data_IF_469724449358
#
_entry.id   IF_469724449358
#
_cell.length_a   1.000
_cell.length_b   1.000
_cell.length_c   1.000
_cell.angle_alpha   90.00
_cell.angle_beta   90.00
_cell.angle_gamma   90.00
#
_symmetry.space_group_name_H-M   'P 1'
#
loop_
_entity.id
_entity.type
_entity.pdbx_description
1 polymer ?
#
# COMPACT_ATOMS: atom_id res chain seq x y z
N UNK A 1 2.80 -3.72 101.40
CA UNK A 1 1.87 -4.05 99.99
C UNK A 1 2.83 -3.08 98.59
N UNK A 2 3.91 -3.54 98.40
CA UNK A 2 4.98 -1.84 97.77
C UNK A 2 4.40 -1.78 96.68
N UNK A 3 3.87 0.03 96.41
CA UNK A 3 2.79 0.70 95.23
C UNK A 3 4.29 0.89 94.53
N UNK A 4 4.74 0.53 94.13
CA UNK A 4 6.00 1.10 93.02
C UNK A 4 5.56 1.57 91.80
N UNK A 5 5.49 3.35 91.91
CA UNK A 5 5.24 3.59 90.30
C UNK A 5 5.79 3.32 89.53
N UNK A 6 7.14 2.90 89.52
CA UNK A 6 8.23 2.08 88.23
C UNK A 6 8.16 0.77 88.35
N UNK A 7 7.26 0.23 88.61
CA UNK A 7 6.94 -1.66 88.02
C UNK A 7 7.15 -1.70 86.66
N UNK A 8 7.53 -2.28 86.07
CA UNK A 8 7.69 -3.02 85.00
C UNK A 8 6.97 -3.46 84.49
N UNK A 9 5.98 -4.38 85.45
CA UNK A 9 4.74 -4.75 84.86
C UNK A 9 3.60 -4.47 84.83
N UNK A 10 3.88 -2.80 84.97
CA UNK A 10 2.47 -2.25 84.28
C UNK A 10 2.90 -1.86 82.67
N UNK A 11 4.01 -2.28 82.06
CA UNK A 11 4.42 -1.84 80.47
C UNK A 11 3.27 -2.86 79.71
N UNK A 12 2.27 -2.54 79.02
CA UNK A 12 1.43 -3.07 78.04
C UNK A 12 1.75 -4.02 76.95
N UNK A 13 1.94 -5.12 76.91
CA UNK A 13 2.97 -5.74 75.53
C UNK A 13 2.45 -4.96 74.53
N UNK A 14 3.02 -4.27 73.30
CA UNK A 14 3.11 -3.69 72.49
C UNK A 14 1.87 -4.65 71.42
N UNK A 15 1.34 -4.60 71.25
CA UNK A 15 0.07 -5.55 69.82
C UNK A 15 0.44 -4.90 68.67
N UNK A 16 1.44 -5.78 68.09
CA UNK A 16 1.90 -5.93 66.74
C UNK A 16 0.66 -5.89 65.88
N UNK A 17 -0.12 -5.03 65.16
CA UNK A 17 -0.90 -5.13 64.55
C UNK A 17 -0.47 -6.34 63.17
N UNK A 18 -1.71 -7.24 62.88
CA UNK A 18 -1.91 -8.22 62.22
C UNK A 18 -0.99 -8.28 61.05
N UNK A 19 0.09 -8.57 60.21
CA UNK A 19 0.12 -8.26 58.70
C UNK A 19 -0.89 -7.80 57.90
N UNK A 20 -0.87 -6.60 57.32
CA UNK A 20 -2.19 -6.21 56.20
C UNK A 20 -2.04 -6.80 55.30
N UNK A 21 -2.98 -7.76 54.88
CA UNK A 21 -3.10 -8.30 53.76
C UNK A 21 -2.81 -6.99 52.44
N UNK A 22 -1.82 -7.19 51.75
CA UNK A 22 -1.25 -7.10 50.39
C UNK A 22 -2.12 -6.91 49.53
N UNK A 23 -3.26 -7.57 49.44
CA UNK A 23 -4.74 -7.76 48.60
C UNK A 23 -5.43 -6.76 48.80
N UNK A 24 -6.60 -6.53 47.93
CA UNK A 24 -6.26 -6.62 46.24
C UNK A 24 -5.43 -6.06 45.91
N UNK A 25 -4.24 -6.04 44.74
CA UNK A 25 -3.86 -5.54 43.83
C UNK A 25 -4.51 -4.61 43.74
N UNK A 26 -3.99 -3.12 43.42
CA UNK A 26 -4.64 -1.68 43.32
C UNK A 26 -5.93 -2.12 41.81
N UNK A 27 -6.97 -1.95 41.82
CA UNK A 27 -7.27 -1.95 40.22
C UNK A 27 -6.80 -1.08 39.08
N UNK A 28 -5.85 -0.06 39.04
CA UNK A 28 -4.93 0.15 38.22
C UNK A 28 -3.89 -0.85 38.06
N UNK A 29 -3.54 -2.11 38.17
CA UNK A 29 -2.87 -3.14 37.47
C UNK A 29 -3.58 -3.38 36.42
N UNK A 30 -5.12 -3.61 36.19
CA UNK A 30 -6.39 -4.17 35.75
C UNK A 30 -6.04 -3.17 34.43
N UNK A 31 -5.60 -2.01 34.46
CA UNK A 31 -5.59 -0.44 33.16
C UNK A 31 -3.98 -1.10 32.69
N UNK A 32 -2.88 -1.51 33.50
CA UNK A 32 -1.97 -1.84 33.14
C UNK A 32 -1.53 -2.72 32.17
N UNK A 33 -2.17 -4.16 32.90
CA UNK A 33 -2.34 -5.33 32.26
C UNK A 33 -3.27 -5.40 30.71
N UNK A 34 -4.06 -4.63 30.76
CA UNK A 34 -5.30 -3.98 29.74
C UNK A 34 -4.33 -3.19 28.40
N UNK A 35 -3.56 -2.01 28.96
CA UNK A 35 -2.66 -1.41 27.95
C UNK A 35 -1.51 -2.18 27.60
N UNK A 36 -0.56 -3.34 27.95
CA UNK A 36 0.35 -4.12 27.63
C UNK A 36 -0.41 -5.41 26.72
N UNK A 37 -1.71 -5.82 26.84
CA UNK A 37 -2.18 -6.52 25.74
C UNK A 37 -2.64 -5.59 24.31
N UNK A 38 -3.34 -4.74 24.88
CA UNK A 38 -3.18 -3.95 23.70
C UNK A 38 -2.25 -3.65 23.13
N UNK A 39 -0.96 -3.16 23.57
CA UNK A 39 0.02 -3.04 23.10
C UNK A 39 0.76 -3.96 22.05
N UNK A 40 0.93 -5.06 22.81
CA UNK A 40 1.14 -6.54 22.63
C UNK A 40 0.75 -6.68 21.09
N UNK A 41 -1.25 -6.89 20.88
CA UNK A 41 -2.13 -6.91 20.10
C UNK A 41 -1.31 -5.90 18.93
N UNK A 42 -1.35 -5.03 18.81
CA UNK A 42 -0.75 -3.79 18.00
C UNK A 42 0.39 -4.31 17.55
N UNK A 43 1.38 -4.48 18.14
CA UNK A 43 2.57 -5.02 17.37
C UNK A 43 2.70 -6.17 16.66
N UNK A 44 1.88 -7.48 17.45
CA UNK A 44 1.66 -8.44 16.41
C UNK A 44 0.85 -8.16 15.14
N UNK A 45 -0.12 -7.20 15.40
CA UNK A 45 -0.77 -7.02 13.90
C UNK A 45 -0.24 -6.44 13.00
N UNK A 46 0.42 -5.75 13.41
CA UNK A 46 1.47 -4.54 12.60
C UNK A 46 2.46 -5.55 11.85
N UNK A 47 3.19 -6.38 13.08
CA UNK A 47 4.23 -7.28 12.71
C UNK A 47 3.91 -8.36 11.34
N UNK A 48 2.71 -8.65 11.42
CA UNK A 48 1.76 -9.93 10.51
C UNK A 48 2.09 -9.26 9.31
N UNK A 49 1.16 -7.89 9.44
CA UNK A 49 1.25 -6.93 8.31
C UNK A 49 2.09 -7.06 7.96
N UNK A 50 3.03 -6.41 8.23
CA UNK A 50 4.77 -6.31 7.62
C UNK A 50 4.84 -7.47 7.02
N UNK A 51 4.93 -8.66 7.81
CA UNK A 51 5.59 -10.30 7.35
C UNK A 51 4.84 -10.08 5.85
N UNK A 52 3.43 -9.85 5.64
CA UNK A 52 2.47 -10.85 4.87
C UNK A 52 3.04 -10.00 3.41
N UNK A 53 3.57 -8.58 3.89
CA UNK A 53 3.52 -7.53 2.70
C UNK A 53 5.38 -7.67 2.48
N UNK A 54 6.26 -8.18 2.96
CA UNK A 54 7.19 -8.91 2.89
C UNK A 54 7.17 -10.40 2.03
N UNK A 55 6.31 -10.87 2.40
CA UNK A 55 6.18 -13.22 1.49
C UNK A 55 6.00 -12.08 0.53
N UNK A 56 5.08 -11.71 -0.03
CA UNK A 56 4.82 -11.44 -1.60
C UNK A 56 6.05 -10.56 -2.48
N UNK A 57 6.75 -10.09 -1.47
CA UNK A 57 8.03 -9.31 -1.99
C UNK A 57 9.06 -10.17 -2.85
N UNK A 58 9.24 -11.32 -1.27
CA UNK A 58 10.31 -12.50 -1.34
C UNK A 58 9.86 -13.32 -2.29
N UNK A 59 8.48 -13.89 -2.83
CA UNK A 59 8.41 -14.61 -3.26
C UNK A 59 8.46 -14.06 -4.89
N UNK A 60 7.90 -12.70 -4.86
CA UNK A 60 8.60 -12.28 -6.58
C UNK A 60 9.65 -12.40 -6.47
N UNK A 61 10.75 -11.59 -5.77
CA UNK A 61 11.85 -11.54 -5.91
C UNK A 61 12.74 -13.30 -6.22
N UNK A 62 11.81 -14.35 -5.74
CA UNK A 62 12.73 -15.54 -5.75
C UNK A 62 12.79 -15.81 -7.49
N UNK A 63 10.82 -15.52 -8.05
CA UNK A 63 11.04 -16.07 -9.27
C UNK A 63 11.41 -15.02 -10.16
N UNK A 64 11.68 -13.81 -9.93
CA UNK A 64 12.86 -13.09 -10.74
C UNK A 64 13.82 -13.53 -10.59
N UNK A 65 15.03 -13.94 -9.80
CA UNK A 65 16.36 -14.80 -10.02
C UNK A 65 15.87 -16.16 -10.67
N UNK A 66 14.71 -16.69 -10.68
CA UNK A 66 14.62 -17.59 -11.58
C UNK A 66 14.86 -17.80 -13.38
N UNK A 67 13.88 -16.60 -13.33
CA UNK A 67 14.05 -15.83 -14.71
C UNK A 67 14.91 -15.56 -15.30
N UNK A 68 15.82 -14.35 -14.64
CA UNK A 68 17.02 -13.76 -15.09
C UNK A 68 18.29 -15.21 -15.28
N UNK A 69 18.01 -16.08 -15.07
CA UNK A 69 18.77 -17.42 -15.63
C UNK A 69 18.25 -17.98 -16.54
N UNK A 70 16.73 -17.99 -16.53
CA UNK A 70 16.24 -18.45 -18.05
C UNK A 70 16.81 -17.57 -19.18
N UNK A 71 16.71 -16.17 -18.68
CA UNK A 71 17.27 -14.75 -19.63
C UNK A 71 18.11 -15.37 -20.27
N UNK A 72 19.50 -16.36 -19.73
CA UNK A 72 20.98 -16.48 -20.12
C UNK A 72 20.91 -16.99 -21.27
N UNK A 73 20.07 -17.94 -21.40
CA UNK A 73 19.64 -19.31 -22.66
C UNK A 73 18.88 -18.60 -23.83
N UNK A 74 19.06 -18.45 -24.81
CA UNK A 74 18.12 -17.46 -26.06
C UNK A 74 17.44 -18.37 -26.14
N UNK A 75 16.51 -19.70 -26.26
CA UNK A 75 15.54 -20.48 -26.50
C UNK A 75 14.43 -20.39 -25.27
N UNK A 76 15.25 -20.21 -23.67
CA UNK A 76 14.40 -19.93 -22.68
C UNK A 76 14.06 -18.03 -22.92
N UNK A 77 14.39 -17.58 -23.16
CA UNK A 77 14.31 -15.84 -23.07
C UNK A 77 12.77 -15.22 -23.58
N UNK A 78 12.48 -16.23 -24.50
CA UNK A 78 11.04 -15.51 -24.75
C UNK A 78 10.07 -15.70 -23.89
N UNK A 79 9.84 -17.23 -23.36
CA UNK A 79 9.36 -17.86 -22.18
C UNK A 79 9.19 -17.20 -20.99
N UNK A 80 10.84 -16.35 -20.35
CA UNK A 80 11.73 -16.20 -19.25
C UNK A 80 10.43 -14.64 -19.74
N UNK A 81 10.93 -13.78 -20.88
CA UNK A 81 10.23 -12.29 -20.84
C UNK A 81 8.57 -12.28 -20.71
N UNK A 82 7.68 -13.23 -21.02
CA UNK A 82 6.45 -13.21 -20.81
C UNK A 82 6.53 -13.48 -19.43
N UNK A 83 7.16 -14.22 -18.48
CA UNK A 83 6.86 -15.02 -16.97
C UNK A 83 7.41 -13.80 -16.23
N UNK A 84 8.18 -12.72 -16.78
CA UNK A 84 8.39 -11.50 -16.10
C UNK A 84 6.92 -10.41 -16.06
N UNK A 85 6.76 -10.33 -17.59
CA UNK A 85 5.29 -9.72 -17.55
C UNK A 85 4.42 -9.93 -16.74
N UNK A 86 4.25 -11.07 -16.86
CA UNK A 86 2.93 -11.74 -16.13
C UNK A 86 3.40 -11.47 -14.69
N UNK A 87 4.28 -11.89 -13.56
CA UNK A 87 5.09 -11.49 -12.45
C UNK A 87 5.13 -10.14 -12.35
N UNK A 88 4.88 -9.13 -13.02
CA UNK A 88 4.62 -7.42 -12.82
C UNK A 88 3.53 -7.32 -12.71
N UNK A 89 2.52 -8.07 -12.96
CA UNK A 89 1.10 -7.99 -13.09
C UNK A 89 0.02 -8.67 -12.48
N UNK A 90 0.98 -9.78 -11.90
CA UNK A 90 0.71 -10.56 -10.59
C UNK A 90 0.76 -9.46 -9.36
N UNK A 91 2.11 -9.58 -9.14
CA UNK A 91 2.38 -8.26 -8.10
C UNK A 91 1.60 -7.50 -8.31
N UNK A 92 1.53 -6.43 -9.28
CA UNK A 92 0.48 -5.54 -9.00
C UNK A 92 -0.91 -5.51 -8.79
N UNK A 93 -1.30 -6.58 -8.91
CA UNK A 93 -2.76 -6.72 -8.52
C UNK A 93 -2.86 -7.17 -7.16
N UNK A 94 -1.21 -7.30 -6.71
CA UNK A 94 -1.45 -7.96 -5.52
C UNK A 94 -1.03 -7.03 -4.27
N UNK A 95 -0.64 -5.34 -4.86
CA UNK A 95 -0.44 -5.01 -4.35
C UNK A 95 -1.03 -3.66 -4.18
N UNK A 96 -2.00 -3.53 -4.93
CA UNK A 96 -3.23 -2.54 -5.54
C UNK A 96 -4.50 -2.93 -5.78
N UNK A 97 -5.32 -2.20 -5.93
CA UNK A 97 -6.70 -2.54 -5.68
C UNK A 97 -7.30 -3.53 -7.56
N UNK A 98 -7.40 -4.53 -7.12
CA UNK A 98 -7.77 -5.56 -8.90
C UNK A 98 -8.70 -4.66 -9.56
N UNK A 99 -9.47 -3.37 -9.54
CA UNK A 99 -10.34 -2.73 -10.90
C UNK A 99 -9.52 -1.89 -11.39
N UNK A 100 -8.52 -1.16 -10.54
CA UNK A 100 -7.62 -0.16 -11.61
C UNK A 100 -6.95 -1.10 -11.67
N UNK A 101 -5.73 -1.91 -11.36
CA UNK A 101 -5.04 -2.32 -12.07
C UNK A 101 -5.23 -3.13 -13.46
N UNK A 102 -6.53 -4.14 -13.46
CA UNK A 102 -6.79 -4.70 -14.70
C UNK A 102 -7.27 -4.16 -15.66
N UNK A 103 -7.82 -3.08 -15.80
CA UNK A 103 -8.12 -1.64 -16.69
C UNK A 103 -6.79 -1.24 -17.35
N UNK A 104 -5.80 -1.19 -16.90
CA UNK A 104 -4.60 -0.83 -17.16
C UNK A 104 -3.88 -1.79 -18.52
N UNK A 105 -3.75 -0.86 -19.56
CA UNK A 105 -2.89 -1.73 -20.35
C UNK A 105 -2.06 -1.39 -21.34
N UNK A 106 -1.40 -1.49 -21.79
CA UNK A 106 -0.16 -0.95 -22.87
C UNK A 106 -0.20 0.50 -22.34
N UNK A 107 0.25 1.88 -23.20
CA UNK A 107 1.30 2.39 -22.57
C UNK A 107 0.72 3.45 -21.36
N UNK A 108 -0.88 3.20 -20.82
CA UNK A 108 -0.72 3.81 -19.36
C UNK A 108 -0.73 2.61 -18.12
N UNK A 109 -0.09 1.59 -18.75
CA UNK A 109 0.49 0.52 -17.48
C UNK A 109 1.48 1.05 -17.56
N UNK A 110 2.49 0.88 -18.11
CA UNK A 110 4.03 1.35 -17.90
C UNK A 110 4.16 2.94 -17.36
N UNK A 111 2.83 3.97 -17.59
CA UNK A 111 2.66 5.06 -16.86
C UNK A 111 2.82 4.72 -15.31
N UNK A 112 2.11 4.10 -15.25
CA UNK A 112 1.05 3.39 -13.64
C UNK A 112 2.54 2.76 -12.67
N UNK A 113 3.72 2.08 -13.51
CA UNK A 113 4.28 1.34 -12.98
C UNK A 113 5.61 2.24 -12.63
N UNK A 114 5.69 3.72 -13.15
CA UNK A 114 6.92 4.93 -13.20
C UNK A 114 6.13 5.80 -11.98
N UNK A 115 4.91 5.61 -12.12
CA UNK A 115 4.05 6.54 -10.85
C UNK A 115 4.19 5.69 -9.44
N UNK A 116 4.12 4.66 -9.57
CA UNK A 116 4.10 3.77 -7.70
C UNK A 116 5.86 3.30 -7.96
N UNK A 117 6.77 3.79 -8.39
CA UNK A 117 8.18 3.24 -7.85
C UNK A 117 8.68 4.16 -8.59
N UNK A 118 9.62 5.27 -8.19
CA UNK A 118 10.37 6.32 -8.56
C UNK A 118 11.76 5.95 -9.76
N UNK A 119 12.01 6.45 -10.50
CA UNK A 119 13.00 5.44 -11.02
C UNK A 119 13.49 4.43 -12.06
N UNK A 120 12.11 3.67 -12.26
CA UNK A 120 11.85 2.20 -12.81
C UNK A 120 12.13 2.40 -14.33
N UNK A 121 11.66 3.79 -15.06
CA UNK A 121 11.91 4.08 -16.33
C UNK A 121 10.79 3.18 -17.37
N UNK A 122 9.89 2.48 -16.73
CA UNK A 122 9.43 1.98 -17.73
C UNK A 122 8.55 2.25 -18.90
N UNK A 123 8.09 3.65 -18.86
CA UNK A 123 7.75 4.87 -20.33
C UNK A 123 8.35 4.50 -21.17
N UNK A 124 9.78 4.33 -21.22
CA UNK A 124 10.63 4.43 -22.19
C UNK A 124 11.22 3.05 -22.57
N UNK A 125 12.47 2.39 -23.01
CA UNK A 125 13.36 1.25 -23.36
C UNK A 125 12.74 0.05 -22.68
N UNK A 126 12.08 0.13 -21.40
CA UNK A 126 12.13 -1.51 -20.45
C UNK A 126 10.57 -1.82 -21.42
N UNK A 127 9.47 -0.94 -21.28
CA UNK A 127 8.19 -0.86 -21.60
C UNK A 127 7.62 -1.97 -23.39
N UNK A 128 8.46 -0.91 -23.94
CA UNK A 128 8.65 -0.96 -25.32
C UNK A 128 9.60 -2.86 -25.53
N UNK A 129 10.32 -3.08 -25.22
CA UNK A 129 11.07 -4.18 -25.13
C UNK A 129 9.88 -5.09 -24.51
N UNK A 130 9.48 -4.93 -23.56
CA UNK A 130 8.41 -6.44 -22.68
C UNK A 130 6.87 -6.50 -23.58
N UNK A 131 6.43 -5.39 -24.14
CA UNK A 131 5.32 -5.12 -25.16
C UNK A 131 5.70 -5.96 -26.29
N UNK A 132 6.97 -5.92 -27.01
CA UNK A 132 7.54 -6.25 -28.13
C UNK A 132 8.02 -7.97 -28.33
N UNK A 133 8.63 -8.20 -27.25
CA UNK A 133 8.16 -9.79 -26.94
C UNK A 133 7.05 -10.99 -26.25
N UNK A 134 6.18 -9.83 -26.21
CA UNK A 134 4.83 -10.58 -25.40
C UNK A 134 4.13 -10.64 -26.88
N UNK A 135 4.43 -10.03 -28.13
CA UNK A 135 3.71 -9.90 -29.74
C UNK A 135 4.47 -10.42 -30.21
N UNK A 136 6.07 -10.07 -30.86
CA UNK A 136 6.46 -11.32 -31.29
C UNK A 136 7.89 -11.95 -30.66
N UNK A 137 8.15 -13.64 -30.08
CA UNK A 137 8.65 -14.50 -29.62
C UNK A 137 10.37 -13.96 -30.23
N UNK A 138 10.40 -13.94 -31.80
CA UNK A 138 11.70 -14.02 -31.99
C UNK A 138 12.62 -12.75 -31.66
N UNK A 139 11.65 -11.12 -31.50
CA UNK A 139 12.80 -10.49 -31.14
C UNK A 139 13.25 -10.79 -29.52
N UNK A 140 12.90 -11.57 -28.68
CA UNK A 140 13.76 -11.94 -27.48
C UNK A 140 14.42 -12.75 -27.77
N UNK A 141 15.05 -13.44 -28.47
CA UNK A 141 16.16 -13.96 -29.18
C UNK A 141 17.12 -12.86 -29.46
N UNK A 142 16.73 -11.94 -30.06
CA UNK A 142 18.03 -10.85 -30.67
C UNK A 142 18.31 -9.84 -29.54
N UNK A 143 17.80 -9.81 -28.60
CA UNK A 143 17.62 -8.78 -27.76
C UNK A 143 19.39 -9.06 -26.86
N UNK A 144 19.93 -7.60 -26.49
CA UNK A 144 21.09 -7.92 -25.58
C UNK A 144 21.43 -8.48 -24.19
N UNK A 145 22.31 -8.62 -24.38
CA UNK A 145 22.39 -9.42 -22.74
C UNK A 145 21.81 -7.98 -21.28
N UNK A 146 22.94 -7.31 -22.02
CA UNK A 146 23.03 -5.58 -21.31
C UNK A 146 21.22 -4.93 -21.22
N UNK A 147 20.53 -5.16 -22.14
CA UNK A 147 19.32 -4.41 -22.31
C UNK A 147 18.28 -5.62 -20.94
N UNK A 148 18.48 -6.69 -21.19
CA UNK A 148 17.88 -7.92 -20.61
C UNK A 148 18.42 -7.58 -19.08
N UNK A 149 19.47 -7.72 -18.46
CA UNK A 149 20.18 -7.59 -17.25
C UNK A 149 19.72 -5.88 -16.93
N UNK A 150 18.87 -5.26 -17.34
CA UNK A 150 18.65 -3.56 -17.37
C UNK A 150 17.20 -3.85 -16.89
N UNK A 151 16.36 -4.66 -17.31
CA UNK A 151 15.07 -4.76 -17.04
C UNK A 151 14.63 -5.77 -16.31
N UNK A 152 15.58 -6.51 -15.83
CA UNK A 152 15.57 -7.35 -14.81
C UNK A 152 15.78 -6.38 -13.43
N UNK A 153 16.76 -5.30 -13.54
CA UNK A 153 16.99 -4.55 -12.13
C UNK A 153 15.94 -3.23 -12.34
N UNK A 154 15.55 -2.96 -13.41
CA UNK A 154 14.14 -1.79 -13.15
C UNK A 154 12.87 -2.85 -12.77
N UNK A 155 12.52 -3.88 -12.89
CA UNK A 155 11.91 -5.05 -12.28
C UNK A 155 12.28 -5.16 -10.51
N UNK A 156 13.36 -5.19 -10.31
CA UNK A 156 13.23 -5.99 -9.47
C UNK A 156 13.39 -4.64 -8.47
N UNK A 157 13.93 -3.23 -8.79
CA UNK A 157 13.87 -2.07 -8.27
C UNK A 157 12.29 -1.81 -7.62
N UNK A 158 11.11 -2.10 -8.72
CA UNK A 158 9.73 -1.57 -8.83
C UNK A 158 9.24 -2.81 -7.84
N UNK A 159 9.58 -3.93 -7.83
CA UNK A 159 9.14 -4.97 -6.70
C UNK A 159 9.84 -4.41 -5.25
N UNK A 160 10.87 -4.09 -5.30
CA UNK A 160 11.56 -3.41 -4.03
C UNK A 160 10.76 -2.45 -3.48
N UNK A 161 10.36 -1.07 -4.19
CA UNK A 161 10.05 0.43 -3.90
C UNK A 161 8.93 0.53 -4.52
N UNK A 162 8.05 0.23 -4.52
CA UNK A 162 6.51 0.66 -5.13
C UNK A 162 6.31 0.97 -3.93
N UNK A 163 5.63 2.15 -3.89
CA UNK A 163 4.60 2.70 -2.70
C UNK A 163 3.20 2.20 -2.89
N UNK A 164 2.33 1.36 -2.23
CA UNK A 164 1.22 1.00 -2.32
C UNK A 164 -0.04 1.87 -1.55
N UNK A 165 0.42 2.94 -1.49
CA UNK A 165 -0.18 4.34 -0.96
C UNK A 165 -0.47 5.20 -2.05
N UNK A 166 0.54 5.41 -2.76
CA UNK A 166 -0.14 6.05 -4.32
C UNK A 166 -1.29 5.12 -4.79
N UNK A 167 -2.03 5.93 -5.24
CA UNK A 167 -3.19 5.23 -6.00
C UNK A 167 -2.75 5.16 -7.38
N UNK A 168 -3.78 3.97 -8.13
CA UNK A 168 -3.27 3.42 -9.30
C UNK A 168 -4.12 4.68 -9.77
N UNK A 169 -3.51 5.96 -10.28
CA UNK A 169 -3.92 6.61 -11.31
C UNK A 169 -5.49 6.46 -12.35
N UNK A 170 -6.56 6.15 -11.65
CA UNK A 170 -7.37 6.42 -12.63
C UNK A 170 -7.07 7.40 -13.75
N UNK A 171 -7.41 6.74 -14.89
CA UNK A 171 -6.82 7.64 -15.63
C UNK A 171 -7.81 8.71 -15.86
N UNK A 172 -7.81 10.01 -15.87
CA UNK A 172 -8.37 11.13 -16.07
C UNK A 172 -9.15 12.33 -14.90
N UNK A 173 -8.63 12.64 -14.84
CA UNK A 173 -8.77 14.31 -14.72
C UNK A 173 -7.82 15.37 -15.19
N UNK A 174 -7.77 16.29 -15.83
CA UNK A 174 -8.53 17.71 -15.44
C UNK A 174 -9.04 18.21 -17.05
N UNK A 175 -10.52 19.09 -17.39
CA UNK A 175 -10.55 19.85 -18.07
C UNK A 175 -11.76 19.64 -19.09
N UNK A 176 -12.48 18.31 -18.65
CA UNK A 176 -13.94 18.29 -19.29
C UNK A 176 -14.97 18.84 -18.67
N UNK A 177 -15.13 19.93 -17.68
CA UNK A 177 -16.65 20.47 -17.86
C UNK A 177 -16.44 22.03 -18.28
N UNK A 178 -16.23 22.21 -19.15
CA UNK A 178 -17.10 23.79 -19.37
C UNK A 178 -18.77 23.36 -19.20
N UNK A 179 -19.07 23.40 -17.63
CA UNK A 179 -20.20 24.01 -17.85
C UNK A 179 -20.35 25.36 -18.32
N UNK A 180 -20.16 26.02 -19.98
CA UNK A 180 -21.18 26.37 -20.28
C UNK A 180 -22.37 26.14 -20.39
N UNK A 181 -23.32 25.92 -19.70
CA UNK A 181 -24.39 26.24 -19.72
C UNK A 181 -25.12 27.18 -20.32
N UNK A 182 -26.15 27.27 -21.35
CA UNK A 182 -26.22 28.12 -22.42
C UNK A 182 -25.92 29.72 -21.34
N UNK A 183 -25.89 31.18 -22.02
CA UNK A 183 -26.04 31.98 -21.17
C UNK A 183 -27.41 32.10 -21.46
N UNK A 184 -28.28 31.63 -20.03
CA UNK A 184 -29.75 32.67 -20.03
C UNK A 184 -29.97 33.70 -20.88
N UNK A 185 -30.55 33.73 -21.81
CA UNK A 185 -30.64 34.90 -22.17
C UNK A 185 -31.77 35.59 -21.32
N UNK A 186 -31.21 36.48 -20.82
CA UNK A 186 -31.74 37.83 -20.22
C UNK A 186 -32.92 37.91 -21.22
N UNK A 187 -34.39 37.61 -20.64
CA UNK A 187 -36.00 37.91 -21.14
C UNK A 187 -35.68 39.70 -20.71
N UNK A 188 -35.06 40.88 -21.30
CA UNK A 188 -35.69 41.90 -21.10
C UNK A 188 -36.83 42.17 -22.21
N UNK A 189 -37.79 42.90 -22.17
CA UNK A 189 -38.46 43.69 -23.07
C UNK A 189 -38.58 43.07 -24.70
N UNK A 190 -39.83 43.07 -24.19
CA UNK A 190 -40.85 43.00 -25.57
C UNK A 190 -42.53 44.22 -24.71
N UNK A 191 -41.71 44.95 -25.44
CA UNK A 191 -43.01 46.12 -25.19
C UNK A 191 -44.78 45.35 -25.88
N UNK A 192 -45.97 45.73 -25.21
CA UNK A 192 -47.20 45.19 -25.79
C UNK A 192 -47.07 46.51 -26.84
N UNK A 193 -47.45 45.47 -28.13
CA UNK A 193 -48.24 46.56 -29.31
C UNK A 193 -49.97 46.72 -29.24
N UNK A 194 -50.15 47.68 -29.84
CA UNK A 194 -51.43 48.52 -29.33
C UNK A 194 -52.66 47.33 -30.50
N UNK A 195 -53.81 47.14 -29.36
CA UNK A 195 -54.93 46.65 -29.86
C UNK A 195 -55.48 47.85 -30.78
N UNK A 196 -56.04 46.94 -32.17
CA UNK A 196 -56.75 48.25 -32.89
C UNK A 196 -57.80 46.59 -33.68
N UNK A 197 -59.22 46.79 -33.42
CA UNK A 197 -60.31 46.19 -33.79
C UNK A 197 -60.43 46.59 -35.26
N UNK A 198 -60.74 45.67 -36.51
CA UNK A 198 -62.33 45.92 -36.66
C UNK A 198 -62.78 44.24 -36.88
N UNK A 199 -64.23 44.46 -36.59
CA UNK A 199 -65.14 44.13 -36.79
C UNK A 199 -66.34 43.44 -35.65
#
# INVERSE_FOLDING_TARGET
MNTDATSLDRLHDIIVAPPVPWWPPASGWYWVLGLMVVMLLAALITGLIRWQHNRYRREALAELARQEVALQNAELRSPALLSLAELLKRTAVTAFPREDVATLTGPKWFEFLDHTASGSHFRDAHGAMLENAIYDPRTAGVLDLWKLHSLVEAIRHWIKFHDTRLEPWAGGAPDDEPTSGPPTPARSSVEPRPEKDPC
#
